data_IF_663667506510
#
_entry.id   IF_663667506510
#
_cell.length_a   1.000
_cell.length_b   1.000
_cell.length_c   1.000
_cell.angle_alpha   90.00
_cell.angle_beta   90.00
_cell.angle_gamma   90.00
#
_symmetry.space_group_name_H-M   'P 1'
#
loop_
_entity.id
_entity.type
_entity.pdbx_description
1 polymer ?
#
# COMPACT_ATOMS: atom_id res chain seq x y z
N UNK A 1 -0.53 5.44 -32.66
CA UNK A 1 0.88 6.01 -31.80
C UNK A 1 0.62 5.56 -30.30
N UNK A 2 1.51 5.48 -29.68
CA UNK A 2 2.16 5.01 -28.50
C UNK A 2 2.18 6.24 -27.44
N UNK A 3 1.15 6.76 -26.62
CA UNK A 3 1.87 7.18 -25.27
C UNK A 3 1.92 6.92 -24.26
N UNK A 4 3.01 7.15 -23.06
CA UNK A 4 3.08 6.46 -21.64
C UNK A 4 3.00 7.80 -20.84
N UNK A 5 2.14 7.46 -19.78
CA UNK A 5 2.13 8.07 -18.81
C UNK A 5 1.75 7.52 -17.48
N UNK A 6 3.35 7.37 -16.43
CA UNK A 6 3.22 6.21 -15.79
C UNK A 6 4.42 7.00 -14.37
N UNK A 7 3.08 6.53 -13.69
CA UNK A 7 4.22 7.27 -12.32
C UNK A 7 4.08 6.58 -10.86
N UNK A 8 5.32 6.01 -10.52
CA UNK A 8 5.46 4.80 -9.40
C UNK A 8 6.16 6.09 -8.17
N UNK A 9 5.63 6.13 -7.05
CA UNK A 9 5.86 6.41 -6.00
C UNK A 9 5.91 5.53 -4.51
N UNK A 10 7.06 5.97 -3.78
CA UNK A 10 7.10 5.05 -2.50
C UNK A 10 7.47 5.88 -1.62
N UNK A 11 6.13 6.44 -0.30
CA UNK A 11 6.60 7.35 0.83
C UNK A 11 5.61 7.48 2.01
N UNK A 12 5.85 8.67 2.74
CA UNK A 12 5.08 8.76 3.51
C UNK A 12 3.82 9.57 3.62
N UNK A 13 2.61 9.39 3.96
CA UNK A 13 1.16 10.24 4.07
C UNK A 13 1.68 11.85 4.70
N UNK A 14 1.39 12.85 3.95
CA UNK A 14 2.14 13.96 5.06
C UNK A 14 0.95 14.39 5.66
N UNK A 15 -0.26 14.36 5.41
CA UNK A 15 -1.55 14.49 6.20
C UNK A 15 -2.69 13.36 5.72
N UNK A 16 -3.46 13.17 6.60
CA UNK A 16 -4.90 12.78 6.68
C UNK A 16 -5.60 12.64 5.28
N UNK A 17 -5.70 11.19 4.37
CA UNK A 17 -6.86 11.68 3.12
C UNK A 17 -8.18 12.46 3.68
N UNK A 18 -8.38 13.28 3.07
CA UNK A 18 -9.40 13.92 2.66
C UNK A 18 -10.48 12.69 1.56
N UNK A 19 -11.34 12.17 2.31
CA UNK A 19 -12.35 11.78 1.23
C UNK A 19 -13.37 12.59 0.83
N UNK A 20 -14.05 12.81 -0.33
CA UNK A 20 -15.15 13.48 -0.17
C UNK A 20 -15.86 13.30 -1.60
N UNK A 21 -16.98 13.03 -2.17
CA UNK A 21 -17.96 12.45 -3.33
C UNK A 21 -18.23 13.90 -4.31
N UNK A 22 -18.10 13.46 -5.22
CA UNK A 22 -18.22 14.03 -6.83
C UNK A 22 -20.18 14.17 -6.36
N UNK A 23 -20.57 15.16 -7.00
CA UNK A 23 -22.06 15.38 -7.15
C UNK A 23 -22.19 13.86 -8.23
N UNK A 24 -21.71 13.07 -9.51
CA UNK A 24 -21.94 12.00 -9.79
C UNK A 24 -21.87 10.81 -8.65
N UNK A 25 -21.40 11.03 -7.20
CA UNK A 25 -21.58 9.97 -6.48
C UNK A 25 -20.46 9.07 -6.08
N UNK A 26 -19.11 9.63 -7.41
CA UNK A 26 -18.00 9.19 -6.97
C UNK A 26 -16.98 9.51 -5.45
N UNK A 27 -16.91 8.42 -4.95
CA UNK A 27 -15.61 8.96 -3.47
C UNK A 27 -14.40 9.48 -4.46
N UNK A 28 -13.98 10.24 -4.03
CA UNK A 28 -12.34 10.83 -3.91
C UNK A 28 -11.70 10.95 -2.92
N UNK A 29 -10.61 10.82 -3.00
CA UNK A 29 -9.54 10.79 -1.72
C UNK A 29 -8.20 11.94 -2.29
N UNK A 30 -7.91 12.92 -1.46
CA UNK A 30 -6.86 13.94 -1.79
C UNK A 30 -6.07 13.63 -0.44
N UNK A 31 -4.82 13.11 -0.50
CA UNK A 31 -3.22 13.16 0.14
C UNK A 31 -2.75 13.48 -0.41
N UNK A 32 -1.68 13.82 0.22
CA UNK A 32 0.09 14.47 0.28
C UNK A 32 0.84 13.25 0.44
N UNK A 33 1.66 13.31 -0.32
CA UNK A 33 2.96 11.89 0.09
C UNK A 33 4.67 13.21 -0.17
N UNK A 34 5.22 12.31 1.25
CA UNK A 34 6.40 12.67 0.98
C UNK A 34 7.40 11.73 0.45
N UNK A 35 8.34 12.03 -0.57
CA UNK A 35 9.35 11.24 -0.75
C UNK A 35 10.52 12.01 -0.75
N UNK A 36 11.22 11.28 0.04
CA UNK A 36 12.86 11.39 0.43
C UNK A 36 13.60 10.70 -0.57
N UNK A 37 14.68 11.96 -1.43
CA UNK A 37 16.06 11.26 -2.02
C UNK A 37 17.26 11.57 -1.24
N UNK A 38 17.97 10.86 -1.02
CA UNK A 38 19.25 10.76 -0.17
C UNK A 38 20.84 10.70 -1.34
N UNK A 39 21.68 11.66 -1.29
CA UNK A 39 22.55 11.59 -2.34
C UNK A 39 23.99 12.26 -1.88
N UNK A 40 24.69 11.84 -2.38
CA UNK A 40 26.35 12.55 -2.20
C UNK A 40 27.09 13.22 -2.84
N UNK A 41 26.82 14.59 -2.30
CA UNK A 41 27.42 16.05 -3.20
C UNK A 41 28.75 15.79 -3.46
N UNK A 42 29.39 16.37 -4.41
CA UNK A 42 30.77 16.98 -5.51
C UNK A 42 31.73 17.35 -3.63
N UNK A 43 31.26 17.70 -2.89
CA UNK A 43 32.14 18.15 -1.55
C UNK A 43 32.14 17.17 -0.20
N UNK A 44 31.80 15.64 -1.12
CA UNK A 44 31.87 14.24 0.01
C UNK A 44 30.48 14.51 0.99
N UNK A 45 29.84 15.93 1.01
CA UNK A 45 28.47 15.99 1.76
C UNK A 45 27.07 15.16 1.77
N UNK A 46 26.60 14.40 2.60
CA UNK A 46 25.67 14.18 2.75
C UNK A 46 24.23 15.00 2.41
N UNK A 47 23.29 15.20 1.44
CA UNK A 47 22.47 16.11 0.74
C UNK A 47 21.09 14.96 1.03
N UNK A 48 20.13 15.74 1.02
CA UNK A 48 18.59 15.18 1.28
C UNK A 48 17.46 16.34 0.76
N UNK A 49 16.55 15.95 -0.10
CA UNK A 49 15.70 16.36 -0.29
C UNK A 49 14.38 15.73 -0.47
N UNK A 50 13.44 16.45 -0.05
CA UNK A 50 12.37 15.65 0.25
C UNK A 50 11.13 16.48 -0.83
N UNK A 51 10.82 15.61 -1.83
CA UNK A 51 9.69 15.96 -2.44
C UNK A 51 8.18 15.78 -2.28
N UNK A 52 7.37 16.85 -2.23
CA UNK A 52 5.66 16.76 -1.77
C UNK A 52 5.29 16.24 -2.97
N UNK A 53 4.67 15.41 -2.94
CA UNK A 53 3.36 15.27 -4.36
C UNK A 53 2.03 15.07 -3.73
N UNK A 54 1.30 15.76 -4.42
CA UNK A 54 -0.48 15.47 -4.21
C UNK A 54 -0.97 14.30 -5.22
N UNK A 55 -1.86 13.15 -4.65
CA UNK A 55 -2.53 12.51 -4.74
C UNK A 55 -3.74 12.49 -5.15
N UNK A 56 -4.38 12.30 -5.59
CA UNK A 56 -5.73 12.02 -5.78
C UNK A 56 -5.88 10.63 -6.28
N UNK A 57 -6.78 9.68 -5.53
CA UNK A 57 -7.30 8.50 -5.64
C UNK A 57 -8.83 8.62 -5.76
N UNK A 58 -9.66 7.30 -6.83
CA UNK A 58 -10.97 7.75 -6.85
C UNK A 58 -11.64 6.22 -6.47
N UNK A 59 -12.87 6.45 -6.71
CA UNK A 59 -13.87 5.96 -6.12
C UNK A 59 -13.64 4.15 -5.29
N UNK A 60 -13.71 3.04 -5.44
CA UNK A 60 -13.46 1.78 -4.43
C UNK A 60 -12.18 2.12 -2.96
N UNK A 61 -10.60 2.60 -4.25
CA UNK A 61 -9.35 2.93 -4.03
C UNK A 61 -9.59 4.34 -2.76
N UNK A 62 -10.11 5.22 -3.26
CA UNK A 62 -10.38 6.40 -2.50
C UNK A 62 -11.07 5.68 -0.96
N UNK A 63 -11.95 5.10 -1.34
CA UNK A 63 -12.44 4.73 0.09
C UNK A 63 -11.31 3.42 0.98
N UNK A 64 -10.88 2.67 0.68
CA UNK A 64 -9.61 2.53 1.20
C UNK A 64 -8.68 2.99 1.61
N UNK A 65 -8.09 3.97 0.87
CA UNK A 65 -7.33 5.20 0.86
C UNK A 65 -7.68 5.71 2.64
N UNK A 66 -8.58 6.53 2.59
CA UNK A 66 -9.09 6.89 3.69
C UNK A 66 -9.61 5.81 4.85
N UNK A 67 -10.30 4.91 4.89
CA UNK A 67 -10.22 3.87 5.56
C UNK A 67 -8.81 3.40 6.96
N UNK A 68 -7.81 3.08 5.88
CA UNK A 68 -6.85 2.13 6.34
C UNK A 68 -5.24 2.95 6.15
N UNK A 69 -5.35 4.11 5.90
CA UNK A 69 -4.01 5.17 5.71
C UNK A 69 -4.12 6.09 6.68
N UNK A 70 -3.96 7.16 7.68
CA UNK A 70 -3.50 7.94 8.14
C UNK A 70 -1.64 8.73 7.90
N UNK A 71 -1.84 9.57 8.23
CA UNK A 71 -0.41 10.39 7.76
C UNK A 71 0.17 9.73 8.71
N UNK A 72 1.75 9.65 8.25
CA UNK A 72 2.66 8.54 8.42
C UNK A 72 2.61 7.53 8.23
N UNK A 73 1.73 7.22 7.57
CA UNK A 73 1.85 6.00 6.88
C UNK A 73 2.04 5.81 5.66
N UNK A 74 3.49 4.40 5.53
CA UNK A 74 4.19 4.30 4.26
C UNK A 74 3.24 4.00 3.35
N UNK A 75 3.49 4.10 1.78
CA UNK A 75 2.43 3.83 1.06
C UNK A 75 3.25 3.70 -0.77
N UNK A 76 2.88 3.05 -1.28
CA UNK A 76 3.11 2.65 -2.45
C UNK A 76 1.93 3.10 -3.70
N UNK A 77 2.35 4.23 -4.37
CA UNK A 77 1.62 4.83 -5.56
C UNK A 77 2.17 4.33 -6.65
N UNK A 78 1.26 3.35 -7.92
CA UNK A 78 1.17 3.43 -9.38
C UNK A 78 0.40 4.29 -9.84
N UNK A 79 0.37 5.06 -10.63
CA UNK A 79 -0.26 6.30 -11.39
C UNK A 79 0.12 7.13 -12.39
N UNK A 80 -0.60 8.29 -12.85
CA UNK A 80 -0.18 8.62 -13.71
C UNK A 80 -0.34 10.22 -13.38
N UNK A 81 0.19 11.38 -14.16
CA UNK A 81 0.36 12.47 -14.16
C UNK A 81 -0.71 13.24 -14.65
N UNK A 82 -1.65 14.06 -13.81
CA UNK A 82 -2.77 15.05 -14.09
C UNK A 82 -2.23 16.11 -14.40
N UNK A 83 -1.81 16.83 -15.16
CA UNK A 83 -2.11 18.49 -15.14
C UNK A 83 -3.35 19.08 -15.22
N UNK A 84 -4.08 20.11 -14.51
CA UNK A 84 -5.16 20.80 -14.28
C UNK A 84 -4.75 22.66 -14.16
N UNK A 85 -5.75 23.02 -15.67
CA UNK A 85 -5.36 24.24 -15.61
C UNK A 85 -6.68 25.05 -15.68
N UNK A 86 -6.75 26.13 -14.55
CA UNK A 86 -7.92 26.69 -14.34
C UNK A 86 -7.91 28.17 -14.36
N UNK A 87 -8.79 28.62 -14.74
CA UNK A 87 -8.54 30.52 -14.25
C UNK A 87 -9.46 30.71 -13.42
N UNK A 88 -8.99 31.95 -12.29
CA UNK A 88 -9.54 32.27 -11.38
C UNK A 88 -10.69 33.32 -11.46
N UNK A 89 -11.94 33.91 -10.20
CA UNK A 89 -12.74 34.85 -11.17
C UNK A 89 -12.27 35.96 -11.12
N UNK A 90 -10.61 36.42 -10.81
CA UNK A 90 -9.86 37.45 -11.25
C UNK A 90 -8.95 37.47 -12.03
N UNK A 91 -9.12 36.71 -12.76
CA UNK A 91 -8.50 36.38 -14.31
C UNK A 91 -7.18 35.56 -14.18
N UNK A 92 -6.80 34.79 -13.13
CA UNK A 92 -5.33 34.99 -13.47
C UNK A 92 -5.70 33.45 -13.49
N UNK A 93 -4.84 33.12 -14.52
CA UNK A 93 -4.64 31.87 -14.92
C UNK A 93 -3.59 30.52 -13.83
N UNK A 94 -4.26 29.92 -13.28
CA UNK A 94 -3.49 28.70 -12.38
C UNK A 94 -3.50 27.16 -12.89
N UNK A 95 -2.36 26.75 -12.38
CA UNK A 95 -2.16 24.96 -12.71
C UNK A 95 -1.52 24.40 -11.73
N UNK A 96 -1.94 23.48 -12.05
CA UNK A 96 -1.46 21.73 -10.67
C UNK A 96 -1.18 20.78 -11.69
N UNK A 97 0.15 20.04 -11.29
CA UNK A 97 0.52 19.31 -11.40
C UNK A 97 -0.06 18.14 -10.30
N UNK A 98 -0.66 17.11 -10.50
CA UNK A 98 -1.40 15.90 -9.08
C UNK A 98 -0.99 14.69 -10.30
N UNK A 99 -0.82 13.69 -8.79
CA UNK A 99 -0.83 12.17 -9.66
C UNK A 99 -2.17 11.58 -9.28
N UNK A 100 -2.63 11.13 -9.98
CA UNK A 100 -3.97 10.41 -9.93
C UNK A 100 -3.26 8.78 -9.95
N UNK A 101 -3.96 8.12 -8.38
CA UNK A 101 -3.45 7.05 -8.49
C UNK A 101 -4.10 5.81 -9.36
N UNK A 102 -3.74 4.99 -9.97
CA UNK A 102 -4.31 4.02 -10.35
C UNK A 102 -4.35 2.82 -9.27
N UNK A 103 -2.88 2.00 -8.98
CA UNK A 103 -3.05 1.34 -7.92
C UNK A 103 -2.45 1.82 -6.72
N UNK A 104 -2.33 1.06 -5.78
CA UNK A 104 -1.76 1.33 -4.77
C UNK A 104 -1.42 -0.07 -3.52
N UNK A 105 -0.38 -0.06 -2.74
CA UNK A 105 0.47 -1.17 -1.74
C UNK A 105 0.15 -0.61 -0.77
N UNK A 106 0.22 -1.20 0.77
CA UNK A 106 0.73 -0.82 2.11
C UNK A 106 2.12 -1.16 2.01
N UNK A 107 2.99 -0.89 2.44
CA UNK A 107 4.20 -1.08 2.75
C UNK A 107 4.77 -1.32 4.52
N UNK A 108 4.42 -2.79 5.02
CA UNK A 108 4.86 -3.09 6.14
C UNK A 108 3.72 -3.09 6.49
N UNK A 109 3.66 -4.92 6.47
CA UNK A 109 2.58 -5.92 7.62
C UNK A 109 3.01 -7.07 7.29
N UNK A 110 4.42 -6.89 8.05
CA UNK A 110 5.23 -7.72 8.38
C UNK A 110 5.40 -8.13 9.74
N UNK A 111 5.00 -7.59 10.49
CA UNK A 111 4.29 -7.50 11.96
C UNK A 111 3.10 -8.43 12.13
N UNK A 112 3.68 -9.82 12.04
CA UNK A 112 2.56 -10.57 12.87
C UNK A 112 2.08 -10.22 14.04
N UNK A 113 1.01 -9.83 14.53
CA UNK A 113 0.35 -9.85 15.76
C UNK A 113 -0.32 -11.17 15.62
N UNK A 114 0.58 -12.14 16.32
CA UNK A 114 -0.11 -13.72 16.42
C UNK A 114 1.12 -14.88 16.81
N UNK A 115 1.42 -14.94 18.06
CA UNK A 115 0.59 -15.08 19.24
C UNK A 115 1.07 -14.59 20.51
N UNK A 116 0.57 -13.99 21.27
CA UNK A 116 0.89 -13.54 22.66
C UNK A 116 1.28 -15.38 23.35
N UNK A 117 2.31 -15.34 24.01
CA UNK A 117 2.41 -17.07 25.14
C UNK A 117 1.18 -17.23 25.73
N UNK A 118 0.32 -17.59 25.30
CA UNK A 118 -0.93 -18.30 26.51
C UNK A 118 -0.11 -19.64 26.79
N UNK A 119 -0.15 -19.26 28.23
CA UNK A 119 0.32 -20.33 29.01
C UNK A 119 -1.12 -21.28 28.84
N UNK A 120 -1.19 -22.49 28.48
CA UNK A 120 -1.92 -23.30 29.01
C UNK A 120 -1.25 -23.99 30.21
N UNK A 121 -1.89 -24.66 30.80
CA UNK A 121 -1.38 -25.42 32.00
C UNK A 121 -0.92 -27.01 31.42
N UNK A 122 -0.42 -27.29 31.91
CA UNK A 122 0.08 -28.88 31.38
C UNK A 122 -0.72 -29.56 31.79
N UNK A 123 -1.50 -30.63 31.56
CA UNK A 123 -2.21 -31.90 31.63
C UNK A 123 -1.08 -32.98 31.46
N UNK A 124 -0.55 -33.43 32.52
CA UNK A 124 -0.11 -34.73 32.59
C UNK A 124 -1.50 -36.20 31.67
N UNK A 125 -0.69 -36.89 30.71
CA UNK A 125 -1.33 -37.89 30.50
C UNK A 125 -0.12 -38.84 30.22
N UNK A 126 0.67 -40.15 30.62
CA UNK A 126 1.14 -40.94 30.86
C UNK A 126 0.00 -42.18 30.05
N UNK A 127 0.14 -42.07 28.46
CA UNK A 127 -1.18 -43.76 28.13
C UNK A 127 0.30 -44.43 26.50
N UNK A 128 0.38 -45.66 27.65
CA UNK A 128 1.28 -46.35 26.41
C UNK A 128 1.28 -46.82 24.94
N UNK A 129 1.83 -47.06 24.00
CA UNK A 129 1.69 -47.93 22.67
C UNK A 129 1.37 -49.04 22.55
N UNK A 130 0.84 -49.06 21.76
CA UNK A 130 0.63 -50.66 20.89
C UNK A 130 -0.35 -50.58 19.38
N UNK A 131 0.23 -50.91 18.63
CA UNK A 131 -0.27 -50.99 17.34
C UNK A 131 0.54 -51.47 16.42
N UNK A 132 0.61 -52.62 16.20
CA UNK A 132 1.69 -53.08 15.17
C UNK A 132 1.02 -53.62 13.64
N UNK A 133 1.93 -53.18 12.65
CA UNK A 133 2.04 -53.39 11.57
C UNK A 133 1.58 -54.89 11.07
N UNK A 134 0.94 -54.98 10.02
CA UNK A 134 1.48 -56.13 8.57
C UNK A 134 1.00 -55.39 7.14
N UNK A 135 2.56 -55.34 6.58
CA UNK A 135 2.66 -56.24 5.54
C UNK A 135 2.15 -56.17 4.32
N UNK A 136 3.40 -55.74 3.47
CA UNK A 136 2.96 -55.47 1.97
C UNK A 136 3.74 -56.57 1.41
N UNK A 137 2.85 -57.75 0.62
CA UNK A 137 2.81 -58.67 -0.37
C UNK A 137 1.75 -59.82 -0.67
N UNK A 138 1.15 -59.68 -1.97
CA UNK A 138 1.55 -58.90 -2.91
C UNK A 138 0.81 -60.07 -4.17
N UNK A 139 -0.66 -59.97 -4.40
CA UNK A 139 -0.83 -60.72 -6.01
C UNK A 139 -1.86 -60.09 -6.86
N UNK A 140 -1.78 -60.37 -8.13
CA UNK A 140 -2.49 -60.16 -9.31
C UNK A 140 -3.63 -59.62 -9.18
N UNK A 141 -3.23 -58.51 -10.63
CA UNK A 141 -4.51 -57.84 -10.91
C UNK A 141 -4.85 -58.84 -12.41
N UNK A 142 -5.38 -59.41 -12.63
CA UNK A 142 -6.28 -60.20 -13.82
C UNK A 142 -7.23 -58.98 -14.23
N UNK A 143 -6.50 -59.12 -16.38
CA UNK A 143 -7.04 -58.04 -17.07
C UNK A 143 -8.80 -57.76 -17.18
#
# INVERSE_FOLDING_TARGET
MASLNKVYLMGNLTRDPELRYTPSGTAVASFGIAVNRTWTGQNSEKKEEVCFVDINAFGRRAEVINEYFSKGNPIFIEGRLQFNQWETKEGQKRSVLRVVAENFQFIGSGSGKGGGSGTFPEADESGQSSGGLPDMSGEEIPF
#
